data_IF_200550641672
#
_entry.id   IF_200550641672
#
_cell.length_a   1.000
_cell.length_b   1.000
_cell.length_c   1.000
_cell.angle_alpha   90.00
_cell.angle_beta   90.00
_cell.angle_gamma   90.00
#
_symmetry.space_group_name_H-M   'P 1'
#
loop_
_entity.id
_entity.type
_entity.pdbx_description
1 polymer ?
#
# COMPACT_ATOMS: atom_id res chain seq x y z
N UNK A 1 -26.82 -6.40 -37.60
CA UNK A 1 -27.92 -6.92 -38.94
C UNK A 1 -27.49 -8.22 -39.06
N UNK A 2 -28.54 -8.76 -39.12
CA UNK A 2 -28.27 -10.39 -39.80
C UNK A 2 -27.73 -11.00 -40.84
N UNK A 3 -26.72 -11.95 -41.12
CA UNK A 3 -26.76 -12.26 -41.95
C UNK A 3 -27.49 -12.46 -43.07
N UNK A 4 -27.63 -12.65 -44.32
CA UNK A 4 -28.99 -12.58 -45.25
C UNK A 4 -28.61 -14.60 -45.07
N UNK A 5 -30.10 -14.75 -45.60
CA UNK A 5 -30.68 -16.45 -45.74
C UNK A 5 -31.15 -16.12 -47.31
N UNK A 6 -30.87 -17.51 -47.68
CA UNK A 6 -31.20 -17.95 -49.01
C UNK A 6 -31.31 -19.54 -48.94
N UNK A 7 -32.84 -19.75 -49.70
CA UNK A 7 -33.10 -21.28 -49.66
C UNK A 7 -32.27 -21.71 -51.17
N UNK A 8 -32.77 -22.76 -51.30
CA UNK A 8 -32.38 -23.63 -52.22
C UNK A 8 -33.42 -24.45 -53.19
N UNK A 9 -34.09 -23.79 -54.18
CA UNK A 9 -35.16 -24.91 -54.63
C UNK A 9 -34.36 -25.90 -55.63
N UNK A 10 -35.10 -27.08 -56.10
CA UNK A 10 -34.64 -28.43 -56.83
C UNK A 10 -36.01 -29.14 -56.79
N UNK A 11 -35.91 -29.27 -58.02
CA UNK A 11 -37.04 -30.42 -59.00
C UNK A 11 -36.63 -32.10 -58.27
N UNK A 12 -38.02 -32.77 -57.91
CA UNK A 12 -37.88 -33.85 -57.30
C UNK A 12 -37.62 -35.01 -58.74
N UNK A 13 -36.75 -36.14 -58.59
CA UNK A 13 -36.40 -37.01 -59.89
C UNK A 13 -37.65 -37.75 -60.57
N UNK A 14 -38.56 -37.74 -59.66
CA UNK A 14 -40.06 -38.51 -60.32
C UNK A 14 -40.87 -37.52 -60.78
N UNK A 15 -41.48 -37.80 -61.70
CA UNK A 15 -42.72 -36.75 -62.57
C UNK A 15 -43.93 -36.65 -60.92
N UNK A 16 -44.34 -35.61 -61.35
CA UNK A 16 -44.12 -34.35 -62.11
C UNK A 16 -43.51 -33.55 -61.69
N UNK A 17 -41.83 -33.78 -61.33
CA UNK A 17 -40.73 -32.92 -61.15
C UNK A 17 -41.21 -31.60 -60.25
N UNK A 18 -42.20 -31.78 -58.81
CA UNK A 18 -42.49 -31.10 -57.96
C UNK A 18 -40.75 -30.09 -57.53
N UNK A 19 -41.00 -28.79 -57.00
CA UNK A 19 -40.33 -28.28 -56.46
C UNK A 19 -39.90 -28.79 -55.18
N UNK A 20 -38.84 -28.64 -54.47
CA UNK A 20 -38.74 -28.91 -53.02
C UNK A 20 -36.82 -28.10 -52.64
N UNK A 21 -36.83 -28.09 -51.13
CA UNK A 21 -36.05 -27.39 -50.61
C UNK A 21 -34.61 -28.65 -51.26
N UNK A 22 -33.76 -27.83 -51.42
CA UNK A 22 -32.60 -28.45 -51.96
C UNK A 22 -31.61 -28.50 -51.04
N UNK A 23 -30.22 -29.53 -50.45
CA UNK A 23 -29.63 -29.29 -49.32
C UNK A 23 -28.48 -28.33 -49.43
N UNK A 24 -28.43 -28.04 -50.40
CA UNK A 24 -27.23 -26.82 -51.07
C UNK A 24 -27.10 -26.40 -52.36
N UNK A 25 -26.42 -25.68 -52.66
CA UNK A 25 -26.12 -24.86 -54.14
C UNK A 25 -24.97 -25.76 -55.39
N UNK A 26 -25.44 -25.79 -56.36
CA UNK A 26 -24.22 -26.88 -57.24
C UNK A 26 -23.21 -25.70 -57.73
N UNK A 27 -22.31 -26.79 -57.80
CA UNK A 27 -20.97 -26.26 -58.33
C UNK A 27 -21.30 -24.61 -59.42
N UNK A 28 -22.32 -25.35 -60.19
CA UNK A 28 -22.24 -24.59 -61.68
C UNK A 28 -23.24 -23.81 -61.56
N UNK A 29 -23.86 -23.85 -60.65
CA UNK A 29 -24.69 -22.49 -60.28
C UNK A 29 -24.00 -21.20 -59.58
N UNK A 30 -22.97 -21.88 -58.82
CA UNK A 30 -22.46 -20.92 -57.73
C UNK A 30 -21.64 -19.12 -59.20
N UNK A 31 -20.46 -20.87 -60.16
CA UNK A 31 -20.03 -20.29 -61.09
C UNK A 31 -21.01 -19.37 -62.18
N UNK A 32 -22.05 -19.55 -62.33
CA UNK A 32 -22.52 -18.86 -63.39
C UNK A 32 -23.57 -17.55 -62.52
N UNK A 33 -23.13 -17.64 -61.01
CA UNK A 33 -24.06 -16.91 -59.93
C UNK A 33 -22.36 -15.43 -60.27
N UNK A 34 -21.00 -16.08 -60.58
CA UNK A 34 -19.78 -15.58 -60.24
C UNK A 34 -19.35 -15.48 -58.90
N UNK A 35 -19.63 -16.28 -58.09
CA UNK A 35 -19.33 -16.55 -56.31
C UNK A 35 -18.39 -17.55 -56.50
N UNK A 36 -17.43 -17.43 -55.61
CA UNK A 36 -16.50 -18.42 -55.29
C UNK A 36 -16.64 -19.65 -54.19
N UNK A 37 -16.32 -20.73 -54.11
CA UNK A 37 -16.69 -21.74 -53.29
C UNK A 37 -16.22 -21.50 -52.16
N UNK A 38 -15.08 -20.58 -51.93
CA UNK A 38 -14.53 -19.65 -50.88
C UNK A 38 -15.50 -19.15 -49.73
N UNK A 39 -15.44 -17.95 -51.11
CA UNK A 39 -16.82 -16.61 -50.62
C UNK A 39 -18.01 -17.16 -50.10
N UNK A 40 -18.38 -18.33 -50.81
CA UNK A 40 -19.57 -19.10 -50.45
C UNK A 40 -19.79 -19.18 -49.01
N UNK A 41 -18.75 -20.22 -48.59
CA UNK A 41 -18.80 -20.74 -47.37
C UNK A 41 -18.61 -19.63 -46.65
N UNK A 42 -17.84 -19.02 -47.04
CA UNK A 42 -17.65 -17.62 -45.76
C UNK A 42 -18.84 -16.86 -45.64
N UNK A 43 -19.68 -16.87 -46.94
CA UNK A 43 -20.98 -15.99 -46.20
C UNK A 43 -22.31 -17.19 -45.34
N UNK A 44 -21.73 -18.57 -45.35
CA UNK A 44 -22.54 -19.55 -44.65
C UNK A 44 -23.20 -20.07 -45.54
N UNK A 45 -23.63 -20.18 -47.09
CA UNK A 45 -24.54 -20.93 -47.90
C UNK A 45 -23.13 -22.46 -47.80
N UNK A 46 -24.35 -23.53 -48.05
CA UNK A 46 -23.93 -24.66 -48.40
C UNK A 46 -24.14 -24.94 -50.07
N UNK A 47 -22.95 -25.64 -49.65
CA UNK A 47 -22.69 -26.43 -51.68
C UNK A 47 -22.36 -27.68 -51.30
N UNK A 48 -23.28 -27.69 -51.95
CA UNK A 48 -23.36 -29.17 -52.85
C UNK A 48 -22.75 -29.87 -54.08
N UNK A 49 -21.55 -30.12 -53.61
CA UNK A 49 -20.25 -30.45 -54.57
C UNK A 49 -20.70 -31.85 -55.96
N UNK A 50 -21.45 -32.48 -55.08
CA UNK A 50 -21.80 -33.46 -56.07
C UNK A 50 -22.95 -33.62 -56.95
N UNK A 51 -24.05 -32.44 -56.83
CA UNK A 51 -25.20 -31.85 -57.72
C UNK A 51 -24.57 -31.41 -58.81
N UNK A 52 -24.53 -31.31 -60.17
CA UNK A 52 -24.33 -31.30 -61.66
C UNK A 52 -25.50 -30.61 -62.13
N UNK A 53 -26.71 -30.14 -61.35
CA UNK A 53 -27.86 -29.80 -61.79
C UNK A 53 -27.91 -28.27 -62.15
N UNK A 54 -28.53 -27.08 -62.80
CA UNK A 54 -28.52 -25.80 -62.40
C UNK A 54 -29.78 -25.46 -62.96
N UNK A 55 -29.85 -24.77 -61.79
CA UNK A 55 -31.53 -23.84 -61.86
C UNK A 55 -31.45 -22.62 -62.02
N UNK A 56 -31.88 -21.83 -63.25
CA UNK A 56 -31.51 -20.26 -63.05
C UNK A 56 -32.06 -20.09 -62.30
N UNK A 57 -33.52 -20.18 -61.38
CA UNK A 57 -34.08 -19.32 -60.31
C UNK A 57 -33.09 -19.61 -59.21
N UNK A 58 -32.47 -20.42 -58.76
CA UNK A 58 -30.82 -20.54 -57.59
C UNK A 58 -30.09 -19.46 -58.12
N UNK A 59 -29.44 -19.24 -59.58
CA UNK A 59 -28.54 -18.33 -59.78
C UNK A 59 -29.26 -16.83 -59.85
N UNK A 60 -30.28 -16.57 -60.39
CA UNK A 60 -30.83 -15.39 -59.92
C UNK A 60 -31.01 -14.97 -58.45
N UNK A 61 -30.92 -15.79 -57.65
CA UNK A 61 -31.66 -15.72 -56.06
C UNK A 61 -29.82 -15.38 -55.71
N UNK A 62 -28.47 -16.17 -55.83
CA UNK A 62 -27.45 -16.02 -55.63
C UNK A 62 -26.74 -14.74 -55.87
N UNK A 63 -27.26 -14.51 -57.18
CA UNK A 63 -26.87 -12.97 -57.32
C UNK A 63 -27.47 -11.82 -56.45
N UNK A 64 -28.59 -11.66 -55.89
CA UNK A 64 -29.05 -10.97 -55.24
C UNK A 64 -28.43 -10.80 -54.02
N UNK A 65 -28.39 -12.01 -53.05
CA UNK A 65 -27.52 -12.49 -52.10
C UNK A 65 -26.50 -12.09 -52.20
N UNK A 66 -25.36 -12.36 -53.67
CA UNK A 66 -24.18 -11.70 -53.35
C UNK A 66 -24.26 -9.90 -52.81
N UNK A 67 -24.58 -9.50 -53.53
CA UNK A 67 -24.77 -8.44 -53.28
C UNK A 67 -25.72 -7.69 -51.95
N UNK A 68 -26.43 -8.42 -51.27
CA UNK A 68 -26.93 -7.97 -50.22
C UNK A 68 -25.37 -7.87 -48.40
N UNK A 69 -24.74 -9.44 -49.32
CA UNK A 69 -23.67 -9.87 -48.44
C UNK A 69 -22.79 -8.61 -48.52
N UNK A 70 -22.63 -7.99 -49.90
CA UNK A 70 -21.28 -7.41 -50.00
C UNK A 70 -21.81 -6.13 -49.45
N UNK A 71 -23.18 -5.47 -49.07
CA UNK A 71 -23.85 -4.44 -48.63
C UNK A 71 -23.56 -4.80 -46.77
N UNK A 72 -23.50 -6.44 -46.37
CA UNK A 72 -23.45 -6.63 -44.74
C UNK A 72 -22.03 -5.93 -44.93
N UNK A 73 -20.97 -6.31 -45.37
CA UNK A 73 -19.94 -6.69 -45.26
C UNK A 73 -19.09 -5.31 -44.85
N UNK A 74 -19.86 -4.26 -45.57
CA UNK A 74 -19.15 -2.85 -45.87
C UNK A 74 -20.07 -2.26 -44.53
N UNK A 75 -20.78 -2.62 -43.99
CA UNK A 75 -21.57 -1.69 -43.29
C UNK A 75 -21.13 -2.29 -41.67
N UNK A 76 -20.81 -4.04 -41.46
CA UNK A 76 -20.31 -4.42 -40.18
C UNK A 76 -18.63 -4.10 -40.48
N UNK A 77 -17.75 -3.18 -41.58
CA UNK A 77 -16.84 -2.75 -41.80
C UNK A 77 -16.56 -1.41 -40.82
N UNK A 78 -17.75 -0.43 -41.26
CA UNK A 78 -17.80 0.88 -40.88
C UNK A 78 -18.19 0.60 -39.24
N UNK A 79 -18.99 -0.47 -39.13
CA UNK A 79 -19.53 -0.14 -37.27
C UNK A 79 -18.31 -1.02 -36.73
N UNK A 80 -16.91 -1.41 -37.23
CA UNK A 80 -15.75 -1.78 -36.68
C UNK A 80 -14.99 -0.09 -36.69
N UNK A 81 -14.82 0.07 -37.87
CA UNK A 81 -14.11 1.51 -37.76
C UNK A 81 -14.65 2.43 -36.74
N UNK A 82 -15.70 2.87 -36.76
CA UNK A 82 -16.40 3.41 -35.61
C UNK A 82 -16.14 3.70 -34.35
N UNK A 83 -16.29 1.68 -33.89
CA UNK A 83 -15.96 0.64 -32.60
C UNK A 83 -14.84 1.42 -32.21
N UNK A 84 -13.75 1.19 -33.24
CA UNK A 84 -12.30 1.24 -33.66
C UNK A 84 -12.16 3.09 -32.78
N UNK A 85 -12.54 3.76 -33.71
CA UNK A 85 -12.85 5.74 -33.22
C UNK A 85 -13.03 5.63 -31.70
N UNK A 86 -14.04 5.34 -31.64
CA UNK A 86 -14.25 5.56 -30.30
C UNK A 86 -13.87 5.01 -29.61
N UNK A 87 -13.12 3.65 -29.21
CA UNK A 87 -12.70 3.19 -28.44
C UNK A 87 -11.07 3.88 -28.04
N UNK A 88 -10.33 4.34 -29.24
CA UNK A 88 -9.02 5.51 -29.10
C UNK A 88 -9.69 6.81 -28.95
N UNK A 89 -10.92 7.10 -28.48
CA UNK A 89 -11.14 8.99 -27.98
C UNK A 89 -11.27 8.21 -27.05
N UNK A 90 -12.08 7.15 -26.24
CA UNK A 90 -12.35 6.90 -24.98
C UNK A 90 -10.66 6.47 -24.05
N UNK A 91 -10.37 5.90 -24.52
CA UNK A 91 -8.53 5.78 -24.27
C UNK A 91 -8.27 7.20 -24.09
N UNK A 92 -7.89 8.09 -25.11
CA UNK A 92 -7.22 9.06 -25.22
C UNK A 92 -7.82 9.91 -23.22
N UNK A 93 -9.25 10.06 -23.52
CA UNK A 93 -9.56 10.93 -22.15
C UNK A 93 -9.86 10.31 -21.03
N UNK A 94 -9.71 8.28 -21.13
CA UNK A 94 -9.23 7.70 -19.81
C UNK A 94 -7.66 8.24 -19.19
N UNK A 95 -6.89 8.82 -20.35
CA UNK A 95 -5.11 8.76 -20.22
C UNK A 95 -5.26 10.70 -19.57
N UNK A 96 -5.93 11.67 -20.14
CA UNK A 96 -6.23 12.96 -19.80
C UNK A 96 -6.40 12.83 -18.13
N UNK A 97 -7.65 12.13 -17.98
CA UNK A 97 -8.39 12.28 -16.76
C UNK A 97 -7.30 11.56 -15.84
N UNK A 98 -7.13 10.25 -15.84
CA UNK A 98 -5.52 9.39 -15.21
C UNK A 98 -4.32 11.03 -14.93
N UNK A 99 -3.85 12.14 -16.06
CA UNK A 99 -3.12 12.57 -16.20
C UNK A 99 -3.67 13.85 -15.32
N UNK A 100 -4.96 14.17 -14.87
CA UNK A 100 -5.10 15.60 -13.88
C UNK A 100 -5.51 15.05 -12.59
N UNK A 101 -5.39 13.80 -12.45
CA UNK A 101 -5.99 13.29 -11.45
C UNK A 101 -4.49 12.60 -10.60
N UNK A 102 -3.56 12.35 -11.16
CA UNK A 102 -1.72 12.51 -11.29
C UNK A 102 -1.36 13.65 -10.60
N UNK A 103 -1.34 14.58 -11.08
CA UNK A 103 -1.18 16.18 -11.13
C UNK A 103 -2.12 16.94 -9.53
N UNK A 104 -3.54 16.42 -9.39
CA UNK A 104 -3.87 16.84 -8.09
C UNK A 104 -3.40 15.73 -7.04
N UNK A 105 -2.57 14.62 -6.87
CA UNK A 105 -2.11 13.81 -6.03
C UNK A 105 -0.86 13.97 -5.81
N UNK A 106 -0.25 14.38 -6.52
CA UNK A 106 1.03 15.24 -6.25
C UNK A 106 1.23 16.23 -5.60
N UNK A 107 -0.10 17.46 -5.93
CA UNK A 107 0.33 18.83 -5.15
C UNK A 107 -0.51 18.45 -3.85
N UNK A 108 -1.49 17.45 -3.74
CA UNK A 108 -1.84 17.04 -2.20
C UNK A 108 -0.46 16.53 -1.65
N UNK A 109 0.20 15.33 -2.20
CA UNK A 109 1.28 15.31 -1.47
C UNK A 109 2.62 16.44 -1.10
N UNK A 110 2.42 17.12 -1.70
CA UNK A 110 3.43 18.34 -1.40
C UNK A 110 2.61 19.16 -0.68
N UNK A 111 1.30 19.68 -0.58
CA UNK A 111 0.91 19.93 1.00
C UNK A 111 1.32 18.98 1.51
N UNK A 112 1.01 17.63 1.77
CA UNK A 112 1.35 17.48 3.08
C UNK A 112 2.36 17.50 3.44
N UNK A 113 3.83 17.73 3.13
CA UNK A 113 4.84 17.44 3.25
C UNK A 113 5.42 18.91 3.37
N UNK A 114 4.76 19.73 3.03
CA UNK A 114 4.99 21.24 3.97
C UNK A 114 4.25 21.35 5.38
N UNK A 115 3.02 20.54 5.65
CA UNK A 115 2.63 20.37 6.68
C UNK A 115 3.65 19.85 7.78
N UNK A 116 3.82 18.84 7.12
CA UNK A 116 4.52 18.01 8.32
C UNK A 116 6.24 18.22 8.28
N UNK A 117 6.65 19.00 7.39
CA UNK A 117 7.63 19.83 7.81
C UNK A 117 7.35 20.92 8.48
N UNK A 118 6.63 21.50 8.93
CA UNK A 118 5.76 22.49 9.83
C UNK A 118 5.82 22.09 11.25
N UNK A 119 4.97 21.05 11.47
CA UNK A 119 5.18 19.85 12.55
C UNK A 119 6.73 19.47 12.99
N UNK A 120 7.62 19.25 11.98
CA UNK A 120 8.78 18.58 12.33
C UNK A 120 9.72 19.99 13.12
N UNK A 121 9.93 21.14 12.78
CA UNK A 121 10.02 22.67 13.09
C UNK A 121 9.64 22.78 14.46
N UNK A 122 8.01 22.46 14.75
CA UNK A 122 7.40 23.06 16.15
C UNK A 122 7.86 21.94 17.37
N UNK A 123 7.96 20.37 16.60
CA UNK A 123 8.96 19.75 17.63
C UNK A 123 10.18 20.22 17.73
N UNK A 124 11.27 20.10 17.14
CA UNK A 124 12.17 20.82 17.33
C UNK A 124 12.51 22.05 17.72
N UNK A 125 11.42 22.85 18.17
CA UNK A 125 11.52 23.93 18.69
C UNK A 125 10.92 23.70 20.19
N UNK A 126 10.34 23.20 20.16
CA UNK A 126 9.81 22.33 21.65
C UNK A 126 11.06 21.73 22.60
N UNK A 127 11.22 20.44 22.08
CA UNK A 127 12.73 19.86 22.42
C UNK A 127 13.89 20.80 22.62
N UNK A 128 13.96 21.92 21.91
CA UNK A 128 15.17 22.92 22.64
C UNK A 128 14.60 23.76 23.06
N UNK A 129 13.47 24.00 23.73
CA UNK A 129 12.86 25.14 24.73
C UNK A 129 13.01 24.01 25.70
N UNK A 130 12.92 22.66 25.87
CA UNK A 130 13.03 21.91 27.17
C UNK A 130 14.38 21.77 27.37
N UNK A 131 15.18 21.44 26.12
CA UNK A 131 16.64 21.15 26.73
C UNK A 131 17.41 22.14 27.28
N UNK A 132 16.95 23.50 27.01
CA UNK A 132 17.11 25.09 27.57
C UNK A 132 16.76 25.30 29.08
N UNK A 133 15.64 25.00 29.50
CA UNK A 133 14.75 24.79 30.70
C UNK A 133 15.62 23.42 31.45
N UNK A 134 15.65 22.28 31.20
CA UNK A 134 16.18 21.46 31.97
C UNK A 134 17.87 22.22 32.49
N UNK A 135 18.70 22.67 31.25
CA UNK A 135 19.82 22.99 31.58
C UNK A 135 19.48 24.24 32.28
N UNK A 136 18.88 25.37 32.82
CA UNK A 136 19.01 26.35 33.50
C UNK A 136 18.55 25.74 34.85
N UNK A 137 17.57 24.84 35.08
CA UNK A 137 17.39 24.06 36.12
C UNK A 137 18.72 23.47 36.59
N UNK A 138 19.46 22.81 35.91
CA UNK A 138 21.23 22.34 36.48
C UNK A 138 22.08 23.21 36.90
N UNK A 139 21.69 24.50 35.90
CA UNK A 139 22.89 25.68 36.18
C UNK A 139 22.30 26.62 37.78
N UNK A 140 20.88 26.64 38.28
CA UNK A 140 20.46 26.56 39.51
C UNK A 140 20.76 25.98 40.27
N UNK A 141 20.84 24.42 40.52
CA UNK A 141 21.31 23.47 41.43
C UNK A 141 22.54 23.94 41.81
N UNK A 142 23.50 24.12 41.05
CA UNK A 142 24.86 24.24 40.67
C UNK A 142 25.18 25.59 41.90
N UNK A 143 24.30 26.28 41.37
CA UNK A 143 24.78 27.73 42.08
C UNK A 143 24.18 27.67 43.66
N UNK A 144 23.18 26.69 43.86
CA UNK A 144 22.27 26.16 44.96
C UNK A 144 23.54 25.27 45.97
N UNK A 145 24.24 24.41 45.21
CA UNK A 145 25.29 23.75 45.79
C UNK A 145 26.63 24.53 46.44
N UNK A 146 26.92 25.27 45.31
CA UNK A 146 27.78 26.70 45.90
C UNK A 146 27.68 27.48 47.04
N UNK A 147 26.34 28.04 47.44
CA UNK A 147 25.61 28.50 48.46
C UNK A 147 25.72 28.04 49.83
N UNK A 148 25.58 26.26 49.42
CA UNK A 148 25.71 25.90 50.37
C UNK A 148 26.90 25.35 50.87
N UNK A 149 27.81 25.09 49.95
CA UNK A 149 29.14 24.66 50.21
C UNK A 149 30.07 26.48 50.87
N UNK A 150 29.56 27.32 50.45
CA UNK A 150 30.36 28.39 51.15
C UNK A 150 29.65 28.63 52.55
N UNK A 151 28.05 28.32 52.83
CA UNK A 151 27.79 28.10 54.68
C UNK A 151 28.41 27.19 55.15
N UNK A 152 28.69 25.53 54.61
CA UNK A 152 29.51 24.91 55.15
C UNK A 152 30.70 25.51 55.93
N UNK A 153 32.01 26.14 55.08
CA UNK A 153 33.03 26.45 55.45
C UNK A 153 32.45 27.51 56.60
N UNK A 154 31.61 28.38 56.27
CA UNK A 154 31.53 29.40 57.29
C UNK A 154 30.70 28.86 58.91
N UNK A 155 30.12 27.55 58.47
CA UNK A 155 30.02 27.05 60.00
C UNK A 155 31.31 26.44 60.39
N UNK A 156 32.50 25.68 59.61
CA UNK A 156 33.24 24.76 60.51
C UNK A 156 33.94 26.25 60.74
N UNK A 157 34.16 27.20 60.44
CA UNK A 157 34.90 28.54 60.70
C UNK A 157 34.02 28.50 62.39
N UNK A 158 32.90 28.57 62.69
CA UNK A 158 32.29 28.88 63.62
C UNK A 158 32.62 27.69 64.64
N UNK A 159 32.74 26.70 64.28
CA UNK A 159 33.04 25.29 64.87
C UNK A 159 34.37 25.31 65.24
N UNK A 160 35.45 25.58 64.42
CA UNK A 160 36.51 26.00 64.69
C UNK A 160 36.56 26.86 66.21
N UNK A 161 35.62 27.99 66.24
CA UNK A 161 35.80 29.21 67.29
C UNK A 161 35.18 28.55 67.95
N UNK A 162 33.74 28.19 68.21
CA UNK A 162 33.34 27.11 69.56
C UNK A 162 34.02 25.86 70.34
N UNK A 163 34.92 24.96 68.87
CA UNK A 163 36.10 24.35 69.34
C UNK A 163 37.01 25.04 70.15
N UNK A 164 37.57 25.89 69.67
CA UNK A 164 38.50 26.45 70.72
C UNK A 164 38.02 27.65 71.77
N UNK A 165 36.83 27.65 72.10
CA UNK A 165 35.79 28.01 73.25
C UNK A 165 35.66 26.98 74.65
N UNK A 166 35.37 25.76 73.54
CA UNK A 166 35.04 24.64 74.43
C UNK A 166 36.53 23.88 74.83
N UNK A 167 37.46 24.37 74.10
CA UNK A 167 38.39 23.94 74.62
C UNK A 167 39.38 24.88 75.70
N UNK A 168 38.85 26.47 75.44
CA UNK A 168 38.94 27.11 76.82
C UNK A 168 38.24 26.72 77.92
N UNK A 169 37.08 26.43 78.04
CA UNK A 169 36.43 25.79 78.86
C UNK A 169 36.51 24.70 79.65
N UNK A 170 37.00 23.79 78.57
CA UNK A 170 37.32 22.35 79.06
C UNK A 170 38.72 22.62 79.71
N UNK A 171 39.68 23.03 78.73
CA UNK A 171 41.36 23.34 79.93
C UNK A 171 40.32 23.95 81.27
N UNK A 172 39.32 25.04 81.20
CA UNK A 172 39.02 25.44 82.94
C UNK A 172 38.53 24.28 83.80
N UNK A 173 37.48 23.52 82.83
CA UNK A 173 37.13 22.23 83.76
C UNK A 173 38.41 21.61 83.90
N UNK A 174 39.34 21.36 82.86
CA UNK A 174 40.32 20.12 83.46
C UNK A 174 41.35 20.60 84.45
N UNK A 175 41.14 22.16 84.93
CA UNK A 175 41.86 22.26 85.59
C UNK A 175 41.07 22.16 87.04
N UNK A 176 39.78 22.20 87.16
CA UNK A 176 38.57 21.67 87.95
C UNK A 176 38.28 20.32 88.30
N UNK A 177 38.51 19.37 86.72
CA UNK A 177 37.95 18.15 87.16
C UNK A 177 39.40 17.18 87.60
N UNK A 178 40.74 17.86 88.00
CA UNK A 178 42.06 16.85 88.01
C UNK A 178 41.69 16.86 89.91
N UNK A 179 41.31 17.51 90.75
CA UNK A 179 40.40 17.44 92.05
C UNK A 179 40.03 16.21 92.24
N UNK A 180 39.64 15.23 91.52
CA UNK A 180 38.16 14.38 92.44
C UNK A 180 38.25 12.57 91.21
N UNK A 181 39.23 12.13 91.72
CA UNK A 181 39.55 10.65 91.03
C UNK A 181 38.75 9.36 91.90
N UNK A 182 38.11 8.59 90.86
CA UNK A 182 37.71 7.00 91.67
C UNK A 182 36.59 7.26 91.64
N UNK A 183 35.15 6.19 91.54
CA UNK A 183 36.00 5.04 91.03
C UNK A 183 34.34 3.90 90.47
N UNK A 184 34.42 3.10 89.48
CA UNK A 184 33.56 2.42 89.49
C UNK A 184 31.89 2.49 89.08
N UNK A 185 31.85 1.25 87.99
CA UNK A 185 31.69 0.47 87.73
C UNK A 185 30.38 0.01 86.55
N UNK A 186 30.24 -1.48 85.54
CA UNK A 186 29.34 -2.39 85.39
C UNK A 186 28.40 -1.83 84.27
N UNK A 187 27.95 -2.56 83.21
CA UNK A 187 27.00 -3.30 82.83
C UNK A 187 25.96 -2.94 82.03
N UNK A 188 25.25 -2.86 80.53
CA UNK A 188 24.38 -3.70 80.46
C UNK A 188 23.95 -3.99 79.09
N UNK A 189 23.53 -5.00 78.11
CA UNK A 189 23.81 -5.50 76.85
C UNK A 189 22.42 -4.81 76.09
N UNK A 190 22.03 -4.57 75.18
CA UNK A 190 20.57 -4.55 74.16
C UNK A 190 21.12 -4.49 72.44
N UNK A 191 20.74 -5.81 72.24
CA UNK A 191 20.05 -6.44 70.56
C UNK A 191 18.96 -5.20 70.61
N UNK A 192 19.03 -4.82 68.62
CA UNK A 192 17.91 -4.95 67.85
C UNK A 192 18.58 -5.02 66.50
N UNK A 193 17.90 -6.82 66.36
CA UNK A 193 17.96 -6.66 64.80
C UNK A 193 16.62 -6.36 64.29
N UNK A 194 17.19 -5.83 62.97
CA UNK A 194 15.99 -6.13 61.88
C UNK A 194 16.54 -6.10 60.34
N UNK A 195 17.14 -7.02 59.25
CA UNK A 195 16.60 -7.70 58.26
C UNK A 195 15.89 -6.73 57.23
N UNK A 196 16.35 -6.90 55.90
CA UNK A 196 16.17 -6.73 54.54
C UNK A 196 14.76 -7.24 54.34
N UNK A 197 13.79 -6.85 53.25
CA UNK A 197 13.10 -7.84 52.13
C UNK A 197 13.64 -7.75 50.93
N UNK A 198 13.82 -8.72 50.65
CA UNK A 198 14.02 -8.42 49.12
C UNK A 198 13.40 -8.30 48.28
N UNK A 199 13.42 -7.35 47.22
CA UNK A 199 12.04 -6.68 46.45
C UNK A 199 12.59 -6.91 44.59
N UNK A 200 13.39 -8.24 44.35
CA UNK A 200 13.22 -8.36 42.70
C UNK A 200 11.83 -8.24 42.67
N UNK A 201 11.36 -7.33 41.34
CA UNK A 201 10.84 -7.65 40.10
C UNK A 201 11.57 -7.09 39.11
N UNK A 202 12.08 -8.44 38.44
CA UNK A 202 12.01 -8.22 36.77
C UNK A 202 11.29 -8.24 36.17
N UNK A 203 11.41 -7.06 35.36
CA UNK A 203 10.07 -7.18 34.49
C UNK A 203 10.52 -7.64 32.79
N UNK A 204 10.48 -8.60 32.18
CA UNK A 204 11.06 -9.48 30.88
C UNK A 204 9.96 -8.81 30.71
N UNK A 205 9.85 -7.65 29.53
CA UNK A 205 8.90 -7.24 28.44
C UNK A 205 8.84 -8.64 27.08
N UNK A 206 7.79 -9.51 27.36
CA UNK A 206 8.25 -10.22 26.02
C UNK A 206 8.03 -9.53 24.62
N UNK A 207 8.97 -9.56 23.73
CA UNK A 207 8.70 -9.44 22.46
C UNK A 207 7.97 -10.25 22.07
N UNK A 208 6.38 -9.50 21.46
CA UNK A 208 5.65 -10.63 20.49
C UNK A 208 6.93 -10.06 18.69
N UNK A 209 7.16 -11.55 18.51
CA UNK A 209 7.60 -11.20 17.04
C UNK A 209 6.15 -11.61 16.03
N UNK A 210 6.20 -10.27 15.33
CA UNK A 210 4.90 -10.37 14.27
C UNK A 210 5.16 -11.36 13.16
N UNK A 211 4.71 -12.34 13.24
CA UNK A 211 4.73 -12.92 12.26
C UNK A 211 4.09 -12.46 11.11
N UNK A 212 5.80 -12.30 9.71
CA UNK A 212 4.92 -11.86 8.69
C UNK A 212 4.36 -12.36 8.02
N UNK A 213 2.68 -11.91 7.64
CA UNK A 213 2.24 -12.38 6.50
C UNK A 213 2.85 -12.41 5.39
N UNK A 214 3.11 -13.87 4.58
CA UNK A 214 3.72 -14.00 3.15
C UNK A 214 2.29 -13.77 2.64
N UNK A 215 1.98 -12.12 2.20
CA UNK A 215 1.02 -11.88 1.22
C UNK A 215 1.54 -12.64 -0.56
N UNK A 216 0.45 -13.21 -0.98
CA UNK A 216 0.89 -14.13 -2.53
C UNK A 216 1.24 -13.30 -3.29
N UNK A 217 2.24 -12.38 -3.81
CA UNK A 217 2.95 -11.72 -4.37
C UNK A 217 3.77 -12.56 -5.24
N UNK A 218 3.76 -13.46 -5.83
CA UNK A 218 4.59 -14.64 -6.34
C UNK A 218 4.28 -15.11 -7.70
N UNK A 219 3.43 -14.72 -8.43
CA UNK A 219 3.18 -14.78 -9.70
C UNK A 219 3.42 -14.10 -11.22
N UNK A 220 3.87 -13.29 -11.59
CA UNK A 220 3.88 -11.96 -12.35
C UNK A 220 5.16 -11.55 -12.86
N UNK A 221 6.43 -12.28 -12.47
CA UNK A 221 7.83 -11.98 -12.60
C UNK A 221 8.69 -12.84 -13.47
N UNK A 222 8.04 -14.27 -13.78
CA UNK A 222 8.73 -15.13 -14.33
C UNK A 222 8.22 -15.16 -16.05
N UNK A 223 8.17 -14.52 -16.59
CA UNK A 223 7.55 -14.52 -18.39
C UNK A 223 8.90 -14.17 -19.08
N UNK A 224 9.34 -12.82 -18.53
CA UNK A 224 10.32 -12.22 -19.78
C UNK A 224 11.75 -12.17 -19.66
N UNK A 225 12.21 -13.47 -19.33
CA UNK A 225 13.63 -14.31 -19.83
C UNK A 225 13.46 -15.35 -20.43
N UNK A 226 13.23 -14.93 -21.64
CA UNK A 226 13.26 -16.08 -22.97
C UNK A 226 13.02 -15.17 -24.18
N UNK A 227 14.27 -14.12 -24.54
CA UNK A 227 14.98 -14.34 -25.49
C UNK A 227 16.32 -14.13 -25.63
#
# INVERSE_FOLDING_TARGET
MSKPNIEVVVKSPAPPNLHREGRGFSRQELQKANFSIEEARDAGLIIDLRRDTNYPENVEELKRFKKEYEEYLAEKEKQRIEARKANAKARKEAMKRKAVEEKERVKELEEIEEERAKIQEEIARREAEEEMEEAAEEELTEEELEELAALEEGADLISEIEEEKELEEFEEDLIESMEEEEDEGEDDETKIVKKRPDGTTRIVKRVRKKTEEETTKGVKEKAEKKE
#
